data_IF_782152518232
#
_entry.id   IF_782152518232
#
_cell.length_a   1.000
_cell.length_b   1.000
_cell.length_c   1.000
_cell.angle_alpha   90.00
_cell.angle_beta   90.00
_cell.angle_gamma   90.00
#
_symmetry.space_group_name_H-M   'P 1'
#
loop_
_entity.id
_entity.type
_entity.pdbx_description
1 polymer ?
#
# COMPACT_ATOMS: atom_id res chain seq x y z
N UNK A 1 24.31 3.85 -11.23
CA UNK A 1 23.50 2.70 -12.42
C UNK A 1 22.25 2.93 -11.94
N UNK A 2 21.51 3.27 -12.90
CA UNK A 2 20.18 3.14 -13.02
C UNK A 2 20.09 1.50 -14.00
N UNK A 3 19.32 0.40 -12.76
CA UNK A 3 19.33 -0.64 -13.80
C UNK A 3 17.90 -1.11 -14.17
N UNK A 4 17.04 -0.01 -13.96
CA UNK A 4 16.00 -0.23 -14.41
C UNK A 4 14.53 0.70 -13.90
N UNK A 5 13.59 0.79 -14.76
CA UNK A 5 12.65 1.69 -14.43
C UNK A 5 11.08 0.64 -14.59
N UNK A 6 10.63 1.30 -13.48
CA UNK A 6 9.10 0.72 -13.70
C UNK A 6 7.98 1.68 -13.77
N UNK A 7 6.59 1.57 -14.10
CA UNK A 7 5.45 2.01 -13.84
C UNK A 7 5.36 3.19 -12.83
N UNK A 8 4.61 4.24 -12.76
CA UNK A 8 4.61 5.15 -11.60
C UNK A 8 6.14 5.52 -11.13
N UNK A 9 6.96 5.61 -11.98
CA UNK A 9 8.40 6.44 -11.73
C UNK A 9 9.22 5.67 -10.51
N UNK A 10 8.93 4.58 -10.32
CA UNK A 10 9.86 3.72 -9.32
C UNK A 10 11.18 2.93 -10.25
N UNK A 11 12.19 3.27 -10.00
CA UNK A 11 13.58 3.08 -10.20
C UNK A 11 13.92 1.98 -9.27
N UNK A 12 15.32 1.38 -10.06
CA UNK A 12 15.83 0.42 -9.61
C UNK A 12 17.10 1.05 -9.79
N UNK A 13 18.63 0.86 -8.58
CA UNK A 13 19.51 0.97 -8.96
C UNK A 13 20.59 0.22 -8.77
N UNK A 14 21.85 0.25 -9.31
CA UNK A 14 23.08 -0.19 -8.27
C UNK A 14 23.54 1.05 -8.21
N UNK A 15 24.21 1.21 -6.59
CA UNK A 15 25.05 2.45 -6.03
C UNK A 15 25.58 1.89 -5.17
N UNK A 16 26.67 2.73 -5.28
CA UNK A 16 28.17 2.35 -4.45
C UNK A 16 27.45 2.24 -2.82
N UNK A 17 27.86 1.20 -2.00
CA UNK A 17 27.82 1.62 -0.44
C UNK A 17 26.29 1.01 -0.30
N UNK A 18 25.09 0.76 -1.16
CA UNK A 18 23.59 -0.06 -1.06
C UNK A 18 23.68 -1.37 -1.86
N UNK A 19 22.81 -2.06 -0.97
CA UNK A 19 22.47 -3.85 -2.29
C UNK A 19 22.21 -3.29 -3.38
N UNK A 20 22.55 -4.37 -4.26
CA UNK A 20 22.27 -4.27 -6.08
C UNK A 20 20.51 -4.72 -6.03
N UNK A 21 20.04 -3.74 -6.85
CA UNK A 21 18.67 -3.65 -6.83
C UNK A 21 18.11 -2.17 -5.80
N UNK A 22 18.75 -1.59 -5.41
CA UNK A 22 18.29 -0.55 -4.63
C UNK A 22 16.70 0.55 -5.34
N UNK A 23 15.74 0.31 -4.72
CA UNK A 23 14.25 0.73 -5.11
C UNK A 23 14.25 2.48 -4.46
N UNK A 24 14.27 3.17 -5.47
CA UNK A 24 13.60 4.53 -5.80
C UNK A 24 12.39 4.57 -5.93
N UNK A 25 11.89 5.74 -5.52
CA UNK A 25 10.52 6.47 -5.66
C UNK A 25 10.22 7.61 -5.22
N UNK A 26 9.29 8.61 -5.48
CA UNK A 26 8.44 9.51 -5.31
C UNK A 26 7.88 9.36 -4.11
N UNK A 27 7.96 10.14 -2.93
CA UNK A 27 6.74 10.16 -1.45
C UNK A 27 6.41 11.42 -1.71
N UNK A 28 5.51 11.54 -0.92
CA UNK A 28 4.48 12.79 -0.23
C UNK A 28 5.71 13.47 0.22
N UNK A 29 5.83 15.12 0.24
CA UNK A 29 6.51 15.86 0.39
C UNK A 29 6.36 16.03 1.89
N UNK A 30 7.51 15.99 3.05
CA UNK A 30 7.32 16.02 4.13
C UNK A 30 8.27 17.00 4.51
N UNK A 31 7.94 17.86 5.90
CA UNK A 31 8.72 18.41 7.09
C UNK A 31 9.89 17.68 7.24
N UNK A 32 10.77 18.12 8.25
CA UNK A 32 11.61 17.50 8.67
C UNK A 32 11.28 16.78 10.20
N UNK A 33 10.30 17.34 10.61
CA UNK A 33 9.59 16.32 11.81
C UNK A 33 8.38 14.97 10.92
N UNK A 34 8.71 14.95 10.05
CA UNK A 34 8.19 13.74 9.38
C UNK A 34 6.56 14.30 8.36
N UNK A 35 6.11 15.21 9.05
CA UNK A 35 4.67 15.46 8.61
C UNK A 35 4.39 15.79 7.16
N UNK A 36 3.43 15.03 6.65
CA UNK A 36 3.12 15.59 5.39
C UNK A 36 2.61 17.29 4.60
N UNK A 37 3.23 17.60 3.73
CA UNK A 37 2.95 18.88 3.44
C UNK A 37 1.72 19.00 2.34
N UNK A 38 1.37 19.80 3.06
CA UNK A 38 -0.22 20.10 1.70
C UNK A 38 -0.49 20.96 1.75
N UNK A 39 -1.15 21.15 0.13
CA UNK A 39 -1.86 22.47 -0.56
C UNK A 39 -2.51 22.57 0.15
N UNK A 40 -3.20 24.30 -0.30
CA UNK A 40 -4.67 25.15 0.26
C UNK A 40 -5.77 23.85 0.57
N UNK A 41 -5.86 23.32 -0.04
CA UNK A 41 -7.33 21.97 -0.75
C UNK A 41 -6.66 20.97 0.35
N UNK A 42 -5.72 21.11 1.46
CA UNK A 42 -5.55 19.80 1.79
C UNK A 42 -4.98 18.86 0.93
N UNK A 43 -4.67 18.98 -0.43
CA UNK A 43 -4.10 17.77 -1.17
C UNK A 43 -2.90 17.78 -0.67
N UNK A 44 -2.19 16.72 -0.74
CA UNK A 44 -0.61 16.31 0.08
C UNK A 44 0.27 16.45 -1.55
N UNK A 45 1.15 17.53 -1.10
CA UNK A 45 2.24 17.44 -2.27
C UNK A 45 3.26 16.53 -2.42
N UNK A 46 3.46 16.12 -3.78
CA UNK A 46 4.64 15.08 -3.88
C UNK A 46 6.10 15.58 -3.85
N UNK A 47 7.08 14.56 -3.11
CA UNK A 47 8.05 15.35 -3.26
C UNK A 47 9.22 15.09 -4.63
N UNK A 48 10.02 16.20 -4.47
CA UNK A 48 10.56 16.46 -5.79
C UNK A 48 11.47 15.11 -5.83
N UNK A 49 11.98 15.14 -4.93
CA UNK A 49 13.64 14.16 -4.76
C UNK A 49 12.91 12.61 -4.74
N UNK A 50 13.72 11.65 -5.16
CA UNK A 50 13.51 10.15 -4.94
C UNK A 50 14.12 9.43 -3.77
N UNK A 51 13.51 9.31 -2.98
CA UNK A 51 13.84 8.26 -1.59
C UNK A 51 14.14 7.05 -1.84
N UNK A 52 15.03 6.44 -1.39
CA UNK A 52 15.30 4.62 -0.66
C UNK A 52 14.64 4.40 -0.37
N UNK A 53 13.43 3.18 -0.93
CA UNK A 53 12.65 2.83 0.12
C UNK A 53 12.67 1.12 0.36
N UNK A 54 14.24 0.75 -0.25
CA UNK A 54 14.71 -0.81 0.31
C UNK A 54 15.16 -0.96 -0.88
N UNK A 55 15.17 -2.59 -0.59
CA UNK A 55 16.26 -3.42 -2.08
C UNK A 55 15.36 -4.26 -2.51
N UNK A 56 15.39 -5.44 -3.48
CA UNK A 56 14.63 -6.42 -3.89
C UNK A 56 15.77 -7.67 -3.43
N UNK A 57 16.94 -7.49 -3.11
CA UNK A 57 17.28 -8.56 -2.53
C UNK A 57 17.27 -9.07 -1.26
N UNK A 58 16.83 -10.56 -1.19
CA UNK A 58 16.49 -10.89 0.40
C UNK A 58 17.62 -10.87 0.93
N UNK A 59 17.93 -10.47 2.28
CA UNK A 59 18.71 -11.13 3.32
C UNK A 59 19.16 -12.24 3.23
N UNK A 60 18.68 -13.43 3.42
CA UNK A 60 19.07 -14.24 3.34
C UNK A 60 17.58 -15.41 2.64
N UNK A 61 17.71 -16.52 2.42
CA UNK A 61 16.51 -17.65 1.61
C UNK A 61 16.97 -19.04 2.08
N UNK A 62 16.21 -19.72 2.37
CA UNK A 62 16.40 -21.24 2.49
C UNK A 62 15.30 -21.87 2.50
N UNK A 63 15.34 -23.27 2.31
CA UNK A 63 14.77 -24.69 2.49
C UNK A 63 14.62 -25.54 3.76
N UNK A 64 13.86 -26.26 4.16
CA UNK A 64 13.69 -26.81 4.91
C UNK A 64 12.78 -28.47 4.02
N UNK A 65 13.36 -29.66 4.04
CA UNK A 65 13.10 -30.91 3.33
C UNK A 65 13.13 -31.83 4.77
N UNK A 66 12.04 -32.54 4.98
CA UNK A 66 12.36 -33.42 5.96
C UNK A 66 11.02 -34.90 5.26
N UNK A 67 11.39 -36.19 5.09
CA UNK A 67 10.58 -36.87 5.13
C UNK A 67 10.32 -38.07 6.16
N UNK A 68 9.49 -38.69 6.09
CA UNK A 68 9.17 -39.36 7.96
C UNK A 68 8.97 -41.14 6.87
N UNK A 69 9.28 -42.41 8.00
CA UNK A 69 8.84 -43.46 7.15
C UNK A 69 8.35 -44.18 8.33
N UNK A 70 7.56 -44.73 8.28
CA UNK A 70 6.75 -45.26 8.84
C UNK A 70 6.27 -46.92 8.56
N UNK A 71 6.62 -47.63 8.73
CA UNK A 71 6.43 -48.95 7.66
C UNK A 71 6.20 -48.65 6.18
N UNK A 72 4.99 -48.78 5.85
CA UNK A 72 4.53 -48.67 4.31
C UNK A 72 3.92 -47.45 4.37
N UNK A 73 3.79 -46.19 5.07
CA UNK A 73 3.92 -45.31 5.22
C UNK A 73 5.09 -43.99 5.20
N UNK A 74 4.96 -42.94 3.89
CA UNK A 74 5.94 -41.96 4.27
C UNK A 74 5.47 -40.68 4.18
N UNK A 75 5.79 -39.72 4.89
CA UNK A 75 5.19 -38.50 4.82
C UNK A 75 6.25 -37.38 4.51
N UNK A 76 6.24 -36.59 3.52
CA UNK A 76 7.92 -35.60 2.77
C UNK A 76 6.67 -34.08 3.41
N UNK A 77 7.47 -33.73 3.67
CA UNK A 77 7.29 -31.60 4.14
C UNK A 77 8.41 -30.65 3.50
N UNK A 78 7.84 -30.34 2.74
CA UNK A 78 8.89 -29.36 2.24
C UNK A 78 8.39 -27.91 2.80
N UNK A 79 9.42 -26.95 3.44
CA UNK A 79 8.76 -25.32 3.73
C UNK A 79 10.09 -24.54 2.60
N UNK A 80 9.90 -23.49 2.52
CA UNK A 80 10.60 -22.71 1.92
C UNK A 80 10.34 -21.38 2.71
N UNK A 81 11.52 -20.36 2.99
CA UNK A 81 11.47 -19.51 3.51
C UNK A 81 12.45 -18.02 3.11
N UNK A 82 12.13 -17.23 3.22
CA UNK A 82 13.15 -15.91 3.02
C UNK A 82 12.86 -14.86 3.84
N UNK A 83 13.87 -14.21 4.35
CA UNK A 83 13.69 -12.86 5.06
C UNK A 83 14.70 -11.74 4.06
N UNK A 84 13.28 -10.51 4.07
CA UNK A 84 14.27 -9.40 3.74
C UNK A 84 13.55 -9.40 2.07
N UNK A 85 14.22 -8.18 1.36
CA UNK A 85 14.08 -8.01 0.31
C UNK A 85 12.63 -7.19 0.23
N UNK A 86 12.17 -6.42 -1.10
CA UNK A 86 11.40 -5.50 -0.87
C UNK A 86 10.80 -5.48 -2.34
N UNK A 87 9.75 -5.68 -2.88
CA UNK A 87 8.75 -5.64 -4.07
C UNK A 87 8.11 -4.37 -4.48
N UNK A 88 7.68 -3.96 -5.62
CA UNK A 88 6.81 -3.02 -5.36
C UNK A 88 5.56 -3.63 -6.26
N UNK A 89 4.83 -3.21 -5.88
CA UNK A 89 3.00 -4.14 -6.34
C UNK A 89 2.33 -3.36 -7.40
N UNK A 90 2.65 -3.13 -8.80
CA UNK A 90 1.86 -2.82 -9.61
C UNK A 90 0.57 -3.08 -9.46
N UNK A 91 -0.34 -3.65 -9.44
CA UNK A 91 -1.44 -4.40 -9.12
C UNK A 91 -1.94 -3.54 -8.03
N UNK A 92 -1.47 -3.64 -7.05
CA UNK A 92 -2.29 -3.08 -5.68
C UNK A 92 -2.46 -1.60 -6.00
N UNK A 93 -1.10 -0.78 -6.31
CA UNK A 93 -1.28 0.64 -6.91
C UNK A 93 -2.72 0.85 -8.06
N UNK A 94 -2.47 0.00 -8.96
CA UNK A 94 -3.85 0.37 -9.96
C UNK A 94 -4.92 -0.08 -9.31
N UNK A 95 -5.22 -0.99 -8.86
CA UNK A 95 -6.64 -1.76 -7.95
C UNK A 95 -6.87 -0.33 -7.06
N UNK A 96 -5.87 0.28 -6.48
CA UNK A 96 -6.44 1.25 -5.45
C UNK A 96 -6.87 2.58 -6.18
N UNK A 97 -6.74 3.00 -7.66
CA UNK A 97 -6.47 3.89 -8.42
C UNK A 97 -7.81 3.39 -8.86
N UNK A 98 -8.30 2.57 -9.02
CA UNK A 98 -8.91 2.10 -9.73
C UNK A 98 -10.53 2.18 -9.19
N UNK A 99 -10.53 1.66 -7.83
CA UNK A 99 -11.38 1.57 -6.53
C UNK A 99 -11.68 0.24 -6.73
N UNK A 100 -11.01 -0.19 -6.77
CA UNK A 100 -11.21 -1.77 -6.69
C UNK A 100 -10.73 -2.66 -5.41
N UNK A 101 -9.63 -2.32 -4.73
CA UNK A 101 -9.18 -2.07 -3.21
C UNK A 101 -10.23 -2.08 -2.36
N UNK A 102 -9.71 -2.91 -1.51
CA UNK A 102 -10.47 -2.63 0.07
C UNK A 102 -9.70 -1.69 0.53
N UNK A 103 -8.88 -1.13 0.54
CA UNK A 103 -7.84 0.09 0.73
C UNK A 103 -8.51 1.27 0.18
N UNK A 104 -9.26 1.43 -1.36
CA UNK A 104 -10.26 2.64 -1.35
C UNK A 104 -11.27 2.81 -0.88
N UNK A 105 -12.03 1.99 0.00
CA UNK A 105 -12.76 2.39 0.68
C UNK A 105 -12.72 3.12 1.77
N UNK A 106 -11.69 3.44 2.69
CA UNK A 106 -11.22 3.92 3.33
C UNK A 106 -11.95 5.41 3.59
N UNK A 107 -12.61 5.96 4.32
CA UNK A 107 -13.01 7.26 4.19
C UNK A 107 -14.21 7.49 3.47
N UNK A 108 -14.84 6.01 2.82
CA UNK A 108 -15.99 6.24 2.36
C UNK A 108 -17.24 5.66 3.54
N UNK A 109 -17.66 6.56 4.81
CA UNK A 109 -18.42 5.69 5.91
C UNK A 109 -20.03 6.45 5.28
N UNK A 110 -20.24 5.08 5.19
CA UNK A 110 -22.10 5.71 4.80
C UNK A 110 -22.48 6.41 5.98
N UNK A 111 -22.42 6.28 7.29
CA UNK A 111 -22.64 7.28 8.56
C UNK A 111 -22.41 8.33 8.23
N UNK A 112 -21.50 8.75 7.62
CA UNK A 112 -20.46 9.57 7.69
C UNK A 112 -21.93 10.57 6.40
N UNK A 113 -21.54 10.22 5.47
CA UNK A 113 -22.32 10.33 4.30
C UNK A 113 -24.01 10.77 4.56
N UNK A 114 -24.89 9.95 5.47
CA UNK A 114 -26.22 9.76 5.46
C UNK A 114 -26.05 11.14 6.81
N UNK A 115 -25.36 11.52 7.99
CA UNK A 115 -25.70 12.53 9.05
C UNK A 115 -25.11 13.92 7.98
N UNK A 116 -23.97 13.90 7.37
CA UNK A 116 -23.81 15.12 6.87
C UNK A 116 -24.48 15.62 5.60
N UNK A 117 -25.20 14.57 4.41
CA UNK A 117 -25.45 14.98 3.25
C UNK A 117 -27.66 14.67 3.37
N UNK A 118 -27.96 14.26 4.24
CA UNK A 118 -29.20 14.06 4.72
C UNK A 118 -29.62 15.01 5.85
N UNK A 119 -29.03 14.89 7.13
CA UNK A 119 -29.66 15.42 8.54
C UNK A 119 -29.53 16.32 9.02
N UNK A 120 -28.45 17.09 8.91
CA UNK A 120 -27.75 18.41 8.95
C UNK A 120 -28.38 19.65 8.29
N UNK A 121 -28.19 20.75 9.36
CA UNK A 121 -28.37 21.89 8.15
C UNK A 121 -27.84 22.15 6.91
N UNK A 122 -28.55 23.18 6.04
CA UNK A 122 -28.22 23.43 4.79
C UNK A 122 -27.03 24.30 4.85
N UNK A 123 -26.58 24.87 6.04
CA UNK A 123 -24.96 25.26 6.12
C UNK A 123 -24.06 24.36 6.25
N UNK A 124 -24.30 23.53 6.93
CA UNK A 124 -23.64 22.29 7.35
C UNK A 124 -23.46 21.54 6.11
N UNK A 125 -24.18 21.11 4.99
CA UNK A 125 -24.49 20.64 4.15
C UNK A 125 -23.98 20.99 2.73
N UNK A 126 -23.68 22.34 2.83
CA UNK A 126 -23.48 23.07 1.73
C UNK A 126 -22.29 24.48 2.14
N UNK A 127 -22.26 24.08 2.92
CA UNK A 127 -20.76 25.07 3.99
C UNK A 127 -19.65 23.34 3.57
N UNK A 128 -19.81 22.23 3.97
CA UNK A 128 -19.12 21.22 3.40
C UNK A 128 -19.24 20.65 2.21
N UNK A 129 -20.16 20.99 1.25
CA UNK A 129 -19.98 20.55 -0.12
C UNK A 129 -19.44 21.57 -0.84
N UNK A 130 -19.35 22.17 -0.58
CA UNK A 130 -19.31 23.61 -1.34
C UNK A 130 -17.96 23.41 -2.53
N UNK A 131 -18.75 23.62 -3.91
CA UNK A 131 -17.93 23.29 -4.64
C UNK A 131 -16.90 24.70 -5.16
N UNK A 132 -17.05 25.59 -4.49
CA UNK A 132 -16.73 27.27 -4.78
C UNK A 132 -14.96 27.21 -4.70
N UNK A 133 -13.93 26.93 -5.44
CA UNK A 133 -13.00 27.16 -5.42
C UNK A 133 -12.55 26.67 -4.06
N UNK A 134 -12.06 25.17 -4.28
CA UNK A 134 -11.30 24.65 -2.40
C UNK A 134 -10.17 25.72 -1.97
N UNK A 135 -10.18 26.31 -2.35
CA UNK A 135 -9.15 27.71 -2.18
C UNK A 135 -9.89 28.90 -1.80
N UNK A 136 -11.32 28.94 -1.49
CA UNK A 136 -11.49 30.19 -1.03
C UNK A 136 -11.90 30.21 0.18
N UNK A 137 -11.77 31.06 1.46
CA UNK A 137 -12.20 30.66 2.29
C UNK A 137 -13.62 31.50 3.00
N UNK A 138 -14.08 30.72 3.64
CA UNK A 138 -15.29 31.53 4.02
C UNK A 138 -15.69 32.42 4.64
N UNK A 139 -16.77 33.15 4.58
CA UNK A 139 -16.55 34.50 5.64
C UNK A 139 -16.76 34.19 6.89
N UNK A 140 -16.38 33.80 7.62
CA UNK A 140 -15.44 32.89 8.71
C UNK A 140 -14.27 32.77 8.42
N UNK A 141 -13.55 33.27 7.66
CA UNK A 141 -11.54 32.56 7.35
C UNK A 141 -11.42 31.80 7.56
N UNK A 142 -13.16 30.22 7.47
CA UNK A 142 -12.26 28.88 6.97
C UNK A 142 -12.13 28.56 6.29
N UNK A 143 -11.06 27.95 5.88
CA UNK A 143 -11.21 26.79 4.32
C UNK A 143 -10.89 25.59 4.47
N UNK A 144 -12.30 25.42 3.62
CA UNK A 144 -12.64 24.34 3.62
C UNK A 144 -11.62 23.30 2.44
N UNK A 145 -11.13 22.48 2.56
CA UNK A 145 -9.64 22.10 1.31
C UNK A 145 -10.41 21.23 0.74
N UNK A 146 -11.58 20.58 0.76
CA UNK A 146 -12.12 19.99 -0.18
C UNK A 146 -13.37 19.39 0.58
N UNK A 147 -14.57 19.05 -0.21
CA UNK A 147 -15.82 18.83 0.41
C UNK A 147 -16.43 17.38 0.19
N UNK A 148 -16.99 17.10 0.97
CA UNK A 148 -17.29 15.52 1.28
C UNK A 148 -16.59 15.10 1.75
N UNK A 149 -15.70 15.52 3.21
CA UNK A 149 -14.66 14.85 3.49
C UNK A 149 -15.22 14.12 4.94
N UNK A 150 -15.09 12.56 4.42
CA UNK A 150 -15.33 11.53 5.65
C UNK A 150 -14.01 11.84 6.49
N UNK A 151 -14.71 11.70 7.19
CA UNK A 151 -13.26 11.21 8.31
C UNK A 151 -12.83 9.93 7.92
N UNK A 152 -12.00 9.89 7.31
CA UNK A 152 -11.37 8.93 7.64
C UNK A 152 -9.67 8.86 5.74
N UNK A 153 -10.30 9.45 4.82
CA UNK A 153 -9.13 9.81 4.18
C UNK A 153 -8.49 10.54 4.43
N UNK A 154 -7.76 9.97 6.41
CA UNK A 154 -7.07 11.20 6.91
C UNK A 154 -5.65 10.60 5.96
N UNK A 155 -4.95 11.87 5.43
CA UNK A 155 -3.46 11.75 5.49
C UNK A 155 -2.94 12.63 7.14
N UNK A 156 -3.18 11.42 8.14
CA UNK A 156 -2.56 11.95 9.49
C UNK A 156 -1.22 12.65 9.23
N UNK A 157 -1.28 13.44 10.19
CA UNK A 157 0.36 14.18 10.36
C UNK A 157 0.18 14.94 8.86
N UNK A 158 -1.05 15.97 9.07
CA UNK A 158 -0.83 17.21 7.89
C UNK A 158 -0.30 18.13 8.41
N UNK A 159 0.68 19.13 7.78
CA UNK A 159 0.72 20.61 7.41
C UNK A 159 0.21 21.14 6.48
N UNK A 160 -0.15 22.52 6.59
CA UNK A 160 0.29 23.18 5.35
C UNK A 160 1.41 23.84 5.46
N UNK A 161 2.14 23.26 3.66
CA UNK A 161 3.35 24.10 3.46
C UNK A 161 3.97 25.58 3.52
N UNK A 162 5.06 25.67 3.68
CA UNK A 162 5.37 27.39 3.59
C UNK A 162 4.85 28.49 2.82
N UNK A 163 4.36 27.79 1.78
CA UNK A 163 3.80 28.28 0.21
C UNK A 163 2.38 28.73 0.70
N UNK A 164 1.65 28.72 1.85
CA UNK A 164 0.75 28.18 1.77
C UNK A 164 0.17 29.52 2.53
N UNK A 165 -0.17 31.04 2.41
CA UNK A 165 -0.17 32.29 3.29
C UNK A 165 -0.73 32.00 4.07
N UNK A 166 -0.67 32.45 5.00
CA UNK A 166 -0.98 32.53 6.54
C UNK A 166 -1.88 31.39 7.55
N UNK A 167 -1.06 30.05 6.81
CA UNK A 167 -1.89 28.76 7.27
C UNK A 167 -0.42 27.80 7.27
N UNK A 168 0.61 28.26 7.26
CA UNK A 168 2.20 27.45 6.96
C UNK A 168 2.33 27.03 8.24
N UNK A 169 2.77 25.47 8.17
CA UNK A 169 2.94 25.03 9.28
C UNK A 169 1.40 24.55 10.56
N UNK A 170 0.47 25.18 9.79
CA UNK A 170 -0.65 24.39 10.60
C UNK A 170 -0.92 23.18 10.75
N UNK A 171 -1.90 22.55 11.31
CA UNK A 171 -2.42 20.99 11.33
C UNK A 171 -3.12 21.17 10.22
N UNK A 172 -3.48 20.13 9.06
CA UNK A 172 -4.46 20.31 7.94
C UNK A 172 -5.48 19.59 8.77
N UNK A 173 -6.44 20.02 8.96
CA UNK A 173 -8.10 19.42 9.27
C UNK A 173 -8.48 18.49 8.09
N UNK A 174 -8.13 19.12 7.23
CA UNK A 174 -8.62 18.77 5.81
C UNK A 174 -8.36 17.51 4.97
N UNK A 175 -8.99 17.23 4.18
CA UNK A 175 -8.78 15.99 3.30
C UNK A 175 -9.60 16.10 1.86
N UNK A 176 -8.94 15.19 1.28
CA UNK A 176 -9.23 14.95 0.06
C UNK A 176 -10.36 14.26 0.12
N UNK A 177 -11.53 14.26 -0.64
CA UNK A 177 -12.73 13.33 -0.79
C UNK A 177 -11.91 12.04 -1.66
N UNK A 178 -12.69 10.92 -0.63
CA UNK A 178 -11.81 9.74 -1.01
C UNK A 178 -11.74 9.19 -2.20
N UNK A 179 -12.26 9.74 -3.15
CA UNK A 179 -12.40 9.50 -4.41
C UNK A 179 -11.35 10.31 -5.11
N UNK A 180 -11.09 11.23 -4.88
CA UNK A 180 -10.15 11.75 -5.59
C UNK A 180 -8.80 11.75 -5.22
N UNK A 181 -8.88 11.40 -3.10
CA UNK A 181 -7.26 11.26 -3.11
C UNK A 181 -6.81 9.83 -3.96
N UNK A 182 -7.14 8.33 -3.91
CA UNK A 182 -7.05 7.31 -4.54
C UNK A 182 -7.07 7.33 -5.86
N UNK A 183 -7.64 7.80 -6.73
CA UNK A 183 -7.77 8.56 -7.87
C UNK A 183 -6.38 9.16 -8.47
N UNK A 184 -6.09 10.43 -7.51
CA UNK A 184 -5.20 11.60 -7.96
C UNK A 184 -3.95 11.42 -6.81
N UNK A 185 -3.97 11.19 -5.64
CA UNK A 185 -3.26 11.03 -5.21
C UNK A 185 -2.28 9.99 -4.43
N UNK A 186 -2.65 9.26 -4.61
CA UNK A 186 -2.52 7.80 -3.72
C UNK A 186 -0.93 7.62 -4.57
N UNK A 187 -1.52 7.65 -5.96
CA UNK A 187 -0.33 7.29 -6.57
C UNK A 187 1.38 8.16 -6.68
N UNK A 188 1.21 9.06 -5.73
CA UNK A 188 1.84 10.25 -5.24
C UNK A 188 2.98 9.75 -4.06
N UNK A 189 2.79 8.58 -3.65
CA UNK A 189 3.48 8.06 -2.39
C UNK A 189 3.55 6.72 -2.61
N UNK A 190 5.02 5.91 -3.64
CA UNK A 190 5.23 4.87 -3.48
C UNK A 190 5.29 3.64 -2.41
N UNK A 191 5.51 4.71 -1.71
CA UNK A 191 6.27 3.72 -0.50
C UNK A 191 5.23 2.75 0.26
N UNK A 192 3.83 3.31 0.09
CA UNK A 192 2.32 2.35 0.43
C UNK A 192 1.78 1.43 -0.37
N UNK A 193 2.90 1.08 -1.73
CA UNK A 193 3.08 0.20 -2.21
C UNK A 193 4.55 -0.55 -2.53
N UNK A 194 5.33 -0.20 -1.44
CA UNK A 194 6.51 -1.12 -1.54
C UNK A 194 5.98 -2.22 -0.24
N UNK A 195 6.03 -3.56 -0.36
CA UNK A 195 5.92 -4.88 0.45
C UNK A 195 7.35 -5.07 0.57
N UNK A 196 7.09 -6.06 2.05
CA UNK A 196 8.51 -6.89 2.59
C UNK A 196 7.88 -7.49 2.33
N UNK A 197 9.06 -8.55 1.41
CA UNK A 197 9.05 -9.93 0.53
C UNK A 197 9.25 -11.36 1.40
N UNK A 198 9.31 -11.17 2.40
CA UNK A 198 9.82 -12.16 4.18
C UNK A 198 8.43 -13.33 3.77
N UNK A 199 9.03 -14.31 3.79
CA UNK A 199 7.68 -15.27 3.82
C UNK A 199 8.15 -16.23 4.54
N UNK A 200 7.36 -17.44 4.79
CA UNK A 200 7.10 -18.89 5.39
C UNK A 200 6.09 -19.52 4.18
N UNK A 201 6.45 -20.44 3.68
CA UNK A 201 5.43 -20.88 2.76
C UNK A 201 5.87 -22.85 3.21
N UNK A 202 4.91 -23.01 3.06
CA UNK A 202 4.79 -24.61 2.42
C UNK A 202 4.46 -24.76 1.46
N UNK A 203 5.42 -25.87 0.80
CA UNK A 203 5.60 -26.14 -0.79
C UNK A 203 5.40 -27.13 -1.28
N UNK A 204 5.49 -27.99 -0.09
CA UNK A 204 4.90 -29.69 -0.41
C UNK A 204 4.60 -30.42 0.56
N UNK A 205 3.41 -31.38 0.73
CA UNK A 205 3.17 -32.17 1.93
C UNK A 205 2.74 -33.32 1.26
N UNK A 206 3.16 -34.99 1.01
CA UNK A 206 3.06 -35.51 0.12
C UNK A 206 3.03 -36.52 1.42
N UNK A 207 2.06 -37.12 1.28
CA UNK A 207 1.78 -38.71 2.02
C UNK A 207 1.40 -39.81 1.33
N UNK A 208 2.42 -41.00 0.98
CA UNK A 208 2.60 -42.12 0.56
C UNK A 208 2.11 -43.27 1.32
N UNK A 209 1.73 -44.36 0.76
CA UNK A 209 1.42 -45.55 0.92
C UNK A 209 2.20 -46.64 0.19
N UNK A 210 2.63 -47.21 0.38
CA UNK A 210 3.32 -48.21 -0.15
C UNK A 210 2.27 -49.62 -0.27
N UNK A 211 1.66 -50.06 -0.97
CA UNK A 211 1.02 -51.07 -1.10
C UNK A 211 1.36 -52.79 -0.58
N UNK A 212 1.29 -53.13 -0.03
CA UNK A 212 1.93 -54.37 0.12
C UNK A 212 1.69 -55.67 -0.77
N UNK A 213 2.60 -56.07 -1.15
CA UNK A 213 2.70 -57.11 -2.42
C UNK A 213 1.91 -57.80 -2.27
N UNK A 214 1.16 -58.44 -1.10
CA UNK A 214 -0.21 -59.58 -1.22
C UNK A 214 -1.31 -58.69 -1.95
N UNK A 215 -1.62 -57.29 -1.84
CA UNK A 215 -2.71 -56.91 -2.78
C UNK A 215 -2.50 -57.05 -3.88
N UNK A 216 -1.60 -56.62 -4.24
CA UNK A 216 -0.69 -55.98 -5.27
C UNK A 216 -0.71 -57.84 -6.81
N UNK A 217 -0.75 -58.77 -6.19
CA UNK A 217 -0.72 -60.00 -6.70
C UNK A 217 -2.09 -60.00 -7.58
N UNK A 218 -3.12 -59.82 -7.42
CA UNK A 218 -4.88 -59.89 -8.19
C UNK A 218 -4.68 -58.99 -8.96
N UNK A 219 -3.90 -57.63 -9.14
CA UNK A 219 -4.32 -56.95 -10.13
C UNK A 219 -2.96 -56.45 -11.10
N UNK A 220 -3.29 -56.36 -12.24
CA UNK A 220 -2.07 -56.04 -13.40
C UNK A 220 -1.32 -54.82 -13.00
N UNK A 221 -1.58 -54.16 -11.49
CA UNK A 221 -0.59 -53.32 -11.16
C UNK A 221 0.89 -54.10 -10.77
N UNK A 222 1.70 -54.23 -11.56
CA UNK A 222 3.10 -54.84 -11.23
C UNK A 222 3.42 -53.34 -10.91
N UNK A 223 4.67 -53.41 -10.05
CA UNK A 223 5.91 -52.48 -9.53
C UNK A 223 6.40 -52.11 -10.82
N UNK A 224 6.63 -50.90 -11.28
CA UNK A 224 7.85 -50.50 -12.34
C UNK A 224 8.85 -49.96 -11.49
#
# INVERSE_FOLDING_TARGET
>A
IQIGSGVYNVKSYAEVGKPYGAIYAKTFKRDAEGYILCQLDGSPKEGQDYEYLGCVQADWRGGWNNVFRLGNFSFSVMFDFQKGGKFFSQTSIQSSVDGQSVKSLEGRDADFFSRKILGESDEERYGFMRPQNANTPTANGQIYPDWGRPKGVVLPNCRYDEDVEGLAGQQVLGYCTPERYWMHYTSRDISRFIYDASYVKLRESTVSYDLPKKWLRKTPLQTF
#
